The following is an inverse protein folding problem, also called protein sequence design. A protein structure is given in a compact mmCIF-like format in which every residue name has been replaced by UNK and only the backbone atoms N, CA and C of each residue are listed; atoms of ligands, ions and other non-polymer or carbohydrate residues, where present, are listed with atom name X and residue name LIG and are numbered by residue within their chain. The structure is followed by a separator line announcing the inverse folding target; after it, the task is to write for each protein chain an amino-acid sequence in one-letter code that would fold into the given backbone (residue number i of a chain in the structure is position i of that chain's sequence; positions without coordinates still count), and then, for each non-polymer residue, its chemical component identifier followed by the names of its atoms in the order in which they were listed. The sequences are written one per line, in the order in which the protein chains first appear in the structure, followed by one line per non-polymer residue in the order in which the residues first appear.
data_IF_965368295816
#
_entry.id   IF_965368295816
#
_cell.length_a   1.000
_cell.length_b   1.000
_cell.length_c   1.000
_cell.angle_alpha   90.00
_cell.angle_beta   90.00
_cell.angle_gamma   90.00
#
_symmetry.space_group_name_H-M   'P 1'
#
loop_
_entity.id
_entity.type
_entity.pdbx_description
1 polymer ?
#
# COMPACT_ATOMS: atom_id res chain seq x y z
N UNK A 1 18.34 9.96 6.70
CA UNK A 1 17.67 11.20 5.92
C UNK A 1 16.45 12.00 7.21
N UNK A 2 16.75 12.89 7.15
CA UNK A 2 15.78 13.52 7.77
C UNK A 2 14.54 13.99 7.36
N UNK A 3 13.32 13.55 7.80
CA UNK A 3 12.39 13.83 7.63
C UNK A 3 11.46 15.32 8.18
N UNK A 4 10.73 16.11 7.23
CA UNK A 4 10.00 17.05 7.85
C UNK A 4 8.71 17.01 7.93
N UNK A 5 7.85 17.32 9.10
CA UNK A 5 6.25 16.83 8.72
C UNK A 5 5.62 17.95 8.36
N UNK A 6 4.62 17.96 7.35
CA UNK A 6 3.98 19.01 6.44
C UNK A 6 2.36 18.56 7.08
N UNK A 7 2.25 19.90 8.18
CA UNK A 7 0.46 19.98 9.09
C UNK A 7 0.11 20.54 7.39
N UNK A 8 -1.08 19.73 7.05
CA UNK A 8 -2.14 20.34 6.13
C UNK A 8 -3.76 19.98 6.71
N UNK A 9 -4.43 21.75 6.14
CA UNK A 9 -5.49 21.49 6.78
C UNK A 9 -6.47 21.83 5.80
N UNK A 10 -8.03 21.55 5.44
CA UNK A 10 -8.80 22.30 4.24
C UNK A 10 -9.01 23.69 4.27
N UNK A 11 -8.61 24.54 3.53
CA UNK A 11 -9.29 25.79 3.68
C UNK A 11 -10.03 26.11 2.37
N UNK A 12 -10.77 26.37 2.39
CA UNK A 12 -11.72 26.84 1.15
C UNK A 12 -11.90 25.79 0.27
N UNK A 13 -11.56 25.96 -0.66
CA UNK A 13 -11.30 25.07 -2.07
C UNK A 13 -10.06 24.28 -2.30
N UNK A 14 -9.40 24.72 -1.12
CA UNK A 14 -7.66 24.37 -1.14
C UNK A 14 -7.41 23.70 -0.17
N UNK A 15 -5.95 22.79 0.10
CA UNK A 15 -5.51 22.61 1.13
C UNK A 15 -4.41 23.17 1.27
N UNK A 16 -4.22 23.60 2.92
CA UNK A 16 -3.02 24.80 3.16
C UNK A 16 -2.49 23.99 3.92
N UNK A 17 -0.54 24.15 3.67
CA UNK A 17 -0.01 23.35 4.09
C UNK A 17 0.98 24.35 4.73
N UNK A 18 1.82 23.88 6.10
CA UNK A 18 2.82 24.54 6.95
C UNK A 18 3.89 23.53 7.44
N UNK A 19 5.62 24.09 7.41
CA UNK A 19 6.25 23.10 7.94
C UNK A 19 6.91 23.59 9.28
N UNK A 20 6.58 22.97 10.13
CA UNK A 20 6.75 23.61 11.90
C UNK A 20 8.01 23.92 11.75
N UNK A 21 9.15 22.87 11.40
CA UNK A 21 10.09 22.62 10.87
C UNK A 21 11.48 23.36 10.34
N UNK A 22 10.41 23.95 9.39
CA UNK A 22 11.19 24.96 8.37
C UNK A 22 10.36 26.14 8.53
N UNK A 23 10.04 27.27 9.46
CA UNK A 23 9.46 28.39 9.26
C UNK A 23 10.07 29.57 8.05
N UNK A 24 8.37 29.63 7.45
CA UNK A 24 8.19 30.52 6.79
C UNK A 24 7.82 29.32 5.27
N UNK A 25 7.97 28.01 5.46
CA UNK A 25 7.44 27.00 4.34
C UNK A 25 6.17 26.57 4.64
N UNK A 26 5.46 26.90 3.62
CA UNK A 26 4.30 26.89 3.61
C UNK A 26 3.44 27.14 2.12
N UNK A 27 2.43 27.07 1.88
CA UNK A 27 1.04 26.92 0.45
C UNK A 27 0.44 26.24 0.61
N UNK A 28 -0.29 26.65 -0.61
CA UNK A 28 -1.81 26.19 -0.65
C UNK A 28 -1.14 24.33 -1.86
N UNK A 29 -2.40 23.77 -1.83
CA UNK A 29 -2.29 23.13 -3.33
C UNK A 29 -3.87 22.50 -2.97
N UNK A 30 -4.72 22.30 -4.60
CA UNK A 30 -6.18 22.46 -4.81
C UNK A 30 -6.73 20.55 -4.05
N UNK A 31 -5.47 19.86 -4.46
CA UNK A 31 -5.78 18.31 -3.96
C UNK A 31 -5.13 17.74 -2.71
N UNK A 32 -5.33 17.27 -2.12
CA UNK A 32 -4.46 16.71 -1.08
C UNK A 32 -3.41 15.66 -1.41
N UNK A 33 -3.63 15.37 -2.88
CA UNK A 33 -2.01 13.98 -3.18
C UNK A 33 -1.08 15.02 -4.03
N UNK A 34 -0.82 16.93 -3.79
CA UNK A 34 -0.24 17.21 -3.97
C UNK A 34 0.50 17.91 -3.47
N UNK A 35 -0.02 17.59 -1.91
CA UNK A 35 0.49 18.75 -1.25
C UNK A 35 2.09 18.26 -0.79
N UNK A 36 2.14 17.09 -0.98
CA UNK A 36 3.60 16.55 -0.62
C UNK A 36 4.54 17.13 -1.27
N UNK A 37 4.11 16.75 -2.60
CA UNK A 37 5.18 17.38 -4.04
C UNK A 37 5.60 18.59 -3.51
N UNK A 38 4.07 19.45 -3.44
CA UNK A 38 4.56 20.92 -2.98
C UNK A 38 5.45 21.62 -2.00
N UNK A 39 4.80 20.92 -1.13
CA UNK A 39 5.67 21.07 0.29
C UNK A 39 7.29 21.15 0.02
N UNK A 40 7.54 19.98 -0.59
CA UNK A 40 9.02 18.99 -1.31
C UNK A 40 9.57 20.77 -1.88
N UNK A 41 8.79 21.19 -2.80
CA UNK A 41 9.09 22.33 -3.17
C UNK A 41 9.43 23.56 -2.77
N UNK A 42 8.72 23.47 -1.72
CA UNK A 42 8.83 24.88 -1.01
C UNK A 42 10.51 24.27 0.31
N UNK A 43 10.16 23.36 0.87
CA UNK A 43 10.83 23.12 1.46
C UNK A 43 12.60 22.90 0.92
N UNK A 44 12.47 22.27 -0.10
CA UNK A 44 13.98 22.67 -0.96
C UNK A 44 14.30 23.98 -1.48
N UNK A 45 13.47 24.79 -1.92
CA UNK A 45 13.97 26.14 -2.07
C UNK A 45 14.29 27.04 -0.74
N UNK A 46 13.48 26.91 0.74
CA UNK A 46 13.37 27.49 1.70
C UNK A 46 15.43 27.18 2.46
N UNK A 47 15.64 25.82 1.97
CA UNK A 47 16.50 25.22 3.08
C UNK A 47 17.65 25.16 2.25
N UNK A 48 17.99 25.53 0.88
CA UNK A 48 19.15 25.11 -0.26
C UNK A 48 18.98 24.22 0.11
N UNK A 49 17.82 22.74 -0.18
CA UNK A 49 18.61 21.38 0.26
C UNK A 49 17.93 20.42 -1.51
N UNK A 50 18.20 19.66 -2.16
CA UNK A 50 17.69 18.76 -3.07
C UNK A 50 16.74 18.37 -2.27
N UNK A 51 15.66 17.93 -3.44
CA UNK A 51 14.73 17.49 -2.99
C UNK A 51 14.91 15.90 -2.35
N UNK A 52 15.78 15.14 -3.16
CA UNK A 52 15.84 14.03 -2.89
C UNK A 52 16.83 13.62 -1.08
N UNK A 53 17.20 14.68 -1.07
CA UNK A 53 17.97 14.84 0.24
C UNK A 53 17.31 14.72 2.03
N UNK A 54 15.68 14.58 1.78
CA UNK A 54 14.57 14.87 2.87
C UNK A 54 13.77 13.68 2.54
N UNK A 55 13.37 13.79 3.82
CA UNK A 55 11.61 13.01 3.68
C UNK A 55 10.48 13.79 3.77
N UNK A 56 9.30 13.39 3.47
CA UNK A 56 7.99 14.44 3.60
C UNK A 56 7.53 13.53 4.58
N UNK A 57 6.57 13.76 5.83
CA UNK A 57 5.77 13.02 6.35
C UNK A 57 4.66 14.10 5.95
N UNK A 58 3.46 13.32 6.11
CA UNK A 58 2.13 14.39 6.09
C UNK A 58 1.25 14.47 7.19
N UNK A 59 1.05 15.09 7.80
CA UNK A 59 -0.20 15.20 9.06
C UNK A 59 -1.28 16.41 8.51
N UNK A 60 -2.33 15.48 8.30
CA UNK A 60 -3.61 15.94 8.04
C UNK A 60 -4.45 16.14 9.22
N UNK A 61 -4.89 17.66 9.42
CA UNK A 61 -5.90 17.98 10.27
C UNK A 61 -6.98 17.52 9.54
N UNK A 62 -8.04 17.47 10.49
CA UNK A 62 -9.26 17.21 10.04
C UNK A 62 -11.01 17.15 10.90
N UNK A 63 -11.96 17.82 10.75
CA UNK A 63 -12.75 17.61 11.62
C UNK A 63 -12.56 16.65 12.50
N UNK A 64 -12.89 16.37 13.35
CA UNK A 64 -13.07 14.91 14.75
C UNK A 64 -14.11 14.18 13.67
N UNK A 65 -14.78 14.42 13.55
CA UNK A 65 -16.14 13.54 12.92
C UNK A 65 -15.60 12.87 11.71
N UNK A 66 -15.07 13.51 10.73
CA UNK A 66 -13.99 12.90 9.65
C UNK A 66 -12.81 12.04 10.12
N UNK A 67 -12.15 12.24 11.07
CA UNK A 67 -11.23 11.96 12.09
C UNK A 67 -11.60 10.13 12.29
N UNK A 68 -12.92 10.26 12.81
CA UNK A 68 -13.58 9.30 13.50
C UNK A 68 -13.92 8.29 12.24
N UNK A 69 -14.68 8.61 11.43
CA UNK A 69 -14.93 7.95 9.65
C UNK A 69 -14.06 7.49 9.12
N UNK A 70 -12.83 7.90 9.01
CA UNK A 70 -11.67 7.55 8.58
C UNK A 70 -11.08 6.58 9.28
N UNK A 71 -10.88 6.42 10.75
CA UNK A 71 -10.34 5.59 11.48
C UNK A 71 -10.96 4.45 11.79
N UNK A 72 -12.69 4.27 11.45
CA UNK A 72 -13.35 3.31 11.25
C UNK A 72 -13.55 2.57 10.03
N UNK A 73 -13.56 3.60 8.88
CA UNK A 73 -13.38 2.59 7.47
C UNK A 73 -11.63 2.35 7.48
N UNK A 74 -11.00 2.60 8.03
CA UNK A 74 -9.62 1.91 8.08
C UNK A 74 -9.66 0.69 8.71
N UNK A 75 -10.05 0.77 9.85
CA UNK A 75 -9.97 -0.39 10.67
C UNK A 75 -10.57 -1.75 9.62
N UNK A 76 -11.76 -1.41 9.40
CA UNK A 76 -12.69 -2.07 8.51
C UNK A 76 -12.06 -2.93 7.18
N UNK A 77 -11.26 -2.63 6.44
CA UNK A 77 -10.53 -2.11 5.33
C UNK A 77 -9.13 -3.01 5.84
N UNK A 78 -7.91 -2.94 6.83
CA UNK A 78 -7.45 -3.85 7.44
C UNK A 78 -8.14 -5.19 8.38
N UNK A 79 -9.21 -4.92 8.62
CA UNK A 79 -9.83 -6.77 8.86
C UNK A 79 -10.30 -7.65 7.33
N UNK A 80 -10.22 -6.45 6.29
CA UNK A 80 -11.29 -7.38 5.22
C UNK A 80 -9.40 -7.80 4.59
N UNK A 81 -8.80 -7.13 4.37
CA UNK A 81 -7.27 -7.17 3.72
C UNK A 81 -6.58 -8.59 4.49
N UNK A 82 -6.84 -8.57 6.27
CA UNK A 82 -6.30 -9.83 6.70
C UNK A 82 -6.94 -10.59 6.17
N UNK A 83 -8.72 -10.85 6.27
CA UNK A 83 -9.06 -12.02 6.18
C UNK A 83 -8.92 -12.39 4.36
N UNK A 84 -8.64 -11.22 3.52
CA UNK A 84 -8.28 -11.85 1.73
C UNK A 84 -7.20 -12.54 2.35
N UNK A 85 -6.24 -12.63 2.83
CA UNK A 85 -4.97 -12.88 3.09
C UNK A 85 -4.77 -14.27 3.72
N UNK A 86 -5.77 -14.62 4.88
CA UNK A 86 -6.05 -15.88 4.85
C UNK A 86 -6.74 -16.31 4.32
N UNK A 87 -7.79 -15.95 3.54
CA UNK A 87 -8.42 -16.76 2.72
C UNK A 87 -7.39 -17.34 1.52
N UNK A 88 -6.59 -16.84 1.11
CA UNK A 88 -5.91 -17.35 0.00
C UNK A 88 -4.70 -17.73 0.20
N UNK A 89 -4.49 -17.93 1.58
CA UNK A 89 -3.14 -19.00 2.22
C UNK A 89 -4.07 -20.46 2.28
N UNK A 90 -5.54 -20.00 2.81
CA UNK A 90 -5.96 -21.27 2.97
C UNK A 90 -6.52 -21.75 1.30
N UNK A 91 -6.36 -21.47 0.46
CA UNK A 91 -7.23 -21.55 -1.34
C UNK A 91 -5.66 -22.52 -1.41
N UNK A 92 -4.58 -21.45 -1.69
CA UNK A 92 -3.30 -21.92 -1.84
C UNK A 92 -2.91 -23.62 -1.12
N UNK A 93 -2.89 -23.59 -0.01
CA UNK A 93 -2.78 -24.70 0.74
C UNK A 93 -3.35 -25.69 0.36
N UNK A 94 -4.65 -26.07 -0.02
CA UNK A 94 -5.98 -26.91 -0.54
C UNK A 94 -5.26 -26.94 -1.92
N UNK A 95 -4.84 -26.42 -3.23
CA UNK A 95 -4.73 -26.48 -4.34
C UNK A 95 -3.25 -27.05 -3.70
N UNK A 96 -2.62 -27.07 -3.54
CA UNK A 96 -1.33 -27.89 -3.22
C UNK A 96 -1.24 -29.01 -3.10
N UNK A 97 -2.08 -29.06 -2.24
CA UNK A 97 -2.46 -30.73 -1.46
C UNK A 97 -3.07 -31.77 -2.41
N UNK A 98 -4.21 -31.00 -3.16
CA UNK A 98 -5.12 -31.62 -4.14
C UNK A 98 -4.24 -32.02 -5.41
N UNK A 99 -3.39 -30.92 -5.65
CA UNK A 99 -2.55 -31.29 -7.05
C UNK A 99 -1.78 -32.13 -6.63
N UNK A 100 -0.47 -32.14 -5.40
CA UNK A 100 -0.11 -33.15 -4.37
C UNK A 100 -0.56 -35.15 -4.17
N UNK A 101 -1.64 -34.98 -4.01
CA UNK A 101 -2.47 -35.78 -2.83
C UNK A 101 -3.26 -36.92 -4.68
N UNK A 102 -3.34 -35.62 -5.48
CA UNK A 102 -4.92 -35.87 -6.57
C UNK A 102 -4.09 -36.30 -7.98
N UNK A 103 -2.88 -36.17 -8.03
CA UNK A 103 -1.90 -35.02 -9.17
C UNK A 103 -3.19 -34.72 -10.35
N UNK A 104 -3.99 -34.04 -9.77
CA UNK A 104 -4.74 -33.17 -10.93
C UNK A 104 -4.40 -31.92 -11.22
N UNK A 105 -4.93 -31.83 -12.75
CA UNK A 105 -4.16 -30.12 -13.46
C UNK A 105 -5.21 -29.26 -12.87
N UNK A 106 -4.54 -28.14 -12.96
CA UNK A 106 -4.68 -26.98 -12.46
C UNK A 106 -6.33 -26.65 -12.97
N UNK A 107 -6.75 -27.16 -13.56
CA UNK A 107 -8.33 -26.85 -14.56
C UNK A 107 -9.31 -27.56 -13.78
N UNK A 108 -9.18 -29.23 -13.12
CA UNK A 108 -9.88 -30.00 -12.07
C UNK A 108 -10.00 -29.08 -10.80
N UNK A 109 -8.66 -28.30 -10.05
CA UNK A 109 -8.29 -27.74 -9.28
C UNK A 109 -9.15 -26.25 -8.90
N UNK A 110 -9.31 -25.48 -9.94
CA UNK A 110 -10.49 -24.84 -9.88
C UNK A 110 -11.61 -25.00 -10.07
N UNK A 111 -12.16 -26.12 -10.43
CA UNK A 111 -13.49 -26.88 -10.84
C UNK A 111 -13.95 -27.26 -9.25
N UNK A 112 -12.82 -28.49 -8.56
CA UNK A 112 -13.03 -28.20 -7.51
C UNK A 112 -13.16 -27.20 -6.13
N UNK A 113 -12.40 -26.55 -6.10
CA UNK A 113 -12.96 -25.11 -5.32
C UNK A 113 -13.40 -24.46 -5.82
N UNK A 114 -13.78 -24.26 -6.69
CA UNK A 114 -14.75 -23.06 -7.62
C UNK A 114 -14.35 -21.83 -7.64
N UNK A 115 -13.11 -22.14 -8.25
CA UNK A 115 -12.06 -20.70 -8.68
C UNK A 115 -12.19 -20.86 -9.92
N UNK A 116 -11.81 -19.72 -10.49
CA UNK A 116 -11.36 -19.66 -11.92
C UNK A 116 -9.97 -19.96 -11.83
N UNK A 117 -9.29 -20.73 -13.56
CA UNK A 117 -8.54 -21.00 -13.80
C UNK A 117 -6.97 -20.07 -13.35
N UNK A 118 -7.67 -19.21 -13.76
CA UNK A 118 -6.63 -17.98 -13.56
C UNK A 118 -6.54 -17.62 -11.72
N UNK A 119 -7.13 -17.75 -11.50
CA UNK A 119 -7.26 -17.51 -10.02
C UNK A 119 -6.14 -18.36 -9.56
N UNK A 120 -6.26 -19.56 -9.31
CA UNK A 120 -5.16 -20.80 -9.08
C UNK A 120 -3.92 -20.85 -9.92
N UNK A 121 -3.74 -20.18 -11.15
CA UNK A 121 -2.86 -20.05 -11.83
C UNK A 121 -1.53 -19.03 -11.01
N UNK A 122 -2.64 -17.92 -10.34
CA UNK A 122 -1.93 -16.76 -9.62
C UNK A 122 -1.69 -16.81 -8.26
N UNK A 123 -2.81 -17.78 -8.18
CA UNK A 123 -1.95 -18.48 -6.27
C UNK A 123 -0.52 -19.14 -6.50
N UNK A 124 -0.87 -20.25 -7.12
CA UNK A 124 0.32 -21.24 -6.96
C UNK A 124 1.76 -20.06 -7.87
N UNK A 125 1.66 -19.79 -8.74
CA UNK A 125 2.27 -18.53 -9.52
C UNK A 125 3.05 -17.77 -8.33
N UNK A 126 2.22 -17.22 -7.82
CA UNK A 126 3.10 -16.54 -6.45
C UNK A 126 3.95 -17.36 -5.43
N UNK A 127 3.57 -18.43 -4.99
CA UNK A 127 3.99 -19.38 -4.72
C UNK A 127 5.35 -19.59 -4.92
N UNK A 128 5.05 -19.77 -6.26
CA UNK A 128 6.55 -20.10 -7.05
C UNK A 128 7.41 -18.93 -7.20
N UNK A 129 6.76 -17.77 -7.43
CA UNK A 129 7.73 -16.83 -7.64
C UNK A 129 8.66 -16.54 -5.86
N UNK A 130 7.92 -16.48 -5.10
CA UNK A 130 8.25 -16.56 -3.70
C UNK A 130 9.38 -17.24 -3.12
N UNK A 131 9.27 -18.32 -3.65
CA UNK A 131 10.61 -19.55 -3.41
C UNK A 131 11.50 -19.36 -4.63
N UNK A 132 11.36 -18.92 -6.04
CA UNK A 132 12.42 -18.92 -6.61
C UNK A 132 12.91 -17.09 -6.10
N UNK A 133 12.26 -16.33 -5.48
CA UNK A 133 13.35 -15.12 -4.94
C UNK A 133 13.76 -15.75 -3.91
N UNK A 134 13.49 -17.03 -2.89
CA UNK A 134 14.18 -16.79 -1.84
C UNK A 134 15.14 -18.24 -2.06
N UNK A 135 15.27 -18.94 -3.41
CA UNK A 135 15.91 -20.06 -3.20
C UNK A 135 17.39 -19.62 -4.62
N UNK A 136 18.01 -19.66 -3.95
CA UNK A 136 19.47 -19.19 -4.81
C UNK A 136 19.39 -19.95 -6.04
N UNK A 137 19.06 -20.74 -6.41
CA UNK A 137 19.17 -21.66 -7.38
C UNK A 137 18.28 -21.98 -8.37
N UNK A 138 18.23 -21.67 -9.28
CA UNK A 138 17.04 -21.67 -10.30
C UNK A 138 16.86 -23.08 -10.00
N UNK A 139 16.03 -23.71 -10.25
CA UNK A 139 16.15 -24.68 -10.37
C UNK A 139 15.60 -25.05 -11.63
N UNK A 140 15.35 -25.43 -12.13
CA UNK A 140 15.26 -25.50 -12.94
C UNK A 140 14.33 -26.30 -13.70
N UNK A 141 14.15 -26.30 -13.83
CA UNK A 141 12.56 -27.00 -14.33
C UNK A 141 12.12 -27.29 -14.16
#
# INVERSE_FOLDING_TARGET
MKTYTVTTERSGNCWAFSVPEAPGAHGQAKRLEQVRDEARDVISMMLDAEPDSFDVALSVRLDPRIEHALDEAKAARQELDSYQRAAQEKLRLAAEQIKEVGGLSIRDIGSLLDVSLQRISQILGDKRKASYAGAIGPTTE
#
